data_IF_421232943443
#
_entry.id   IF_421232943443
#
_cell.length_a   1.000
_cell.length_b   1.000
_cell.length_c   1.000
_cell.angle_alpha   90.00
_cell.angle_beta   90.00
_cell.angle_gamma   90.00
#
_symmetry.space_group_name_H-M   'P 1'
#
loop_
_entity.id
_entity.type
_entity.pdbx_description
1 polymer ?
#
# COMPACT_ATOMS: atom_id res chain seq x y z
N UNK A 1 6.88 18.75 -5.13
CA UNK A 1 6.00 19.28 -4.45
C UNK A 1 6.28 18.44 -2.79
N UNK A 2 6.12 18.94 -2.02
CA UNK A 2 6.42 18.01 -0.64
C UNK A 2 5.73 17.16 -0.36
N UNK A 3 6.55 16.28 -0.04
CA UNK A 3 5.78 14.50 0.02
C UNK A 3 6.62 13.78 0.65
N UNK A 4 5.74 12.69 1.24
CA UNK A 4 6.67 11.59 1.89
C UNK A 4 7.03 10.54 0.83
N UNK A 5 8.34 9.95 0.86
CA UNK A 5 8.95 8.91 -0.13
C UNK A 5 9.58 7.93 0.31
N UNK A 6 9.61 6.74 0.11
CA UNK A 6 10.53 5.60 0.77
C UNK A 6 11.16 5.43 -0.66
N UNK A 7 12.79 5.20 -0.58
CA UNK A 7 13.80 4.21 -1.45
C UNK A 7 13.93 3.06 -1.08
N UNK A 8 13.60 2.14 -0.18
CA UNK A 8 14.16 1.07 0.39
C UNK A 8 12.76 0.84 1.53
N UNK A 9 12.33 -0.85 1.66
CA UNK A 9 11.48 -0.95 2.31
C UNK A 9 11.82 -0.62 4.02
N UNK A 10 11.22 -0.50 5.22
CA UNK A 10 11.61 -0.42 6.21
C UNK A 10 10.18 0.01 6.66
N UNK A 11 10.68 0.94 8.10
CA UNK A 11 9.71 1.01 8.81
C UNK A 11 9.59 2.66 9.01
N UNK A 12 9.34 3.57 9.96
CA UNK A 12 9.18 5.15 9.65
C UNK A 12 10.46 5.75 9.24
N UNK A 13 11.75 4.58 9.71
CA UNK A 13 13.43 5.04 9.75
C UNK A 13 13.72 5.49 8.63
N UNK A 14 13.07 4.92 7.36
CA UNK A 14 13.17 4.94 6.09
C UNK A 14 12.84 6.05 5.45
N UNK A 15 11.27 6.74 5.97
CA UNK A 15 10.54 7.43 4.89
C UNK A 15 11.13 9.05 5.34
N UNK A 16 11.50 9.10 3.93
CA UNK A 16 11.86 10.41 4.21
C UNK A 16 10.98 11.71 2.99
N UNK A 17 11.00 13.00 3.71
CA UNK A 17 10.29 14.09 3.67
C UNK A 17 11.05 14.51 2.55
N UNK A 18 10.34 15.46 1.24
CA UNK A 18 11.33 15.93 -0.25
C UNK A 18 10.16 16.97 -0.46
N UNK A 19 10.98 18.01 -1.02
CA UNK A 19 10.42 19.13 -1.80
C UNK A 19 9.88 18.93 -3.62
N UNK A 20 11.54 17.89 -3.83
CA UNK A 20 11.35 18.02 -5.18
C UNK A 20 10.57 16.85 -5.92
N UNK A 21 9.69 16.03 -5.39
CA UNK A 21 8.74 14.90 -5.60
C UNK A 21 8.01 15.43 -6.93
N UNK A 22 7.76 14.61 -8.27
CA UNK A 22 6.76 14.91 -8.87
C UNK A 22 5.25 15.11 -8.82
N UNK A 23 4.74 15.56 -9.09
CA UNK A 23 2.99 15.81 -8.29
C UNK A 23 2.59 14.78 -8.86
N UNK A 24 1.84 14.16 -7.65
CA UNK A 24 1.21 12.61 -7.86
C UNK A 24 -0.15 12.63 -8.77
N UNK A 25 0.10 11.71 -9.62
CA UNK A 25 -1.75 11.96 -10.82
C UNK A 25 -2.88 11.63 -9.50
N UNK A 26 -3.51 12.84 -9.43
CA UNK A 26 -4.70 13.13 -8.30
C UNK A 26 -6.09 12.95 -9.15
N UNK A 27 -6.44 11.75 -8.50
CA UNK A 27 -7.92 11.27 -9.03
C UNK A 27 -8.32 10.34 -9.78
N UNK A 28 -9.59 9.83 -10.12
CA UNK A 28 -9.80 8.49 -10.79
C UNK A 28 -10.10 9.52 -12.41
N UNK A 29 -10.03 10.30 -12.97
CA UNK A 29 -9.77 10.63 -14.36
C UNK A 29 -8.64 10.47 -14.80
N UNK A 30 -7.61 9.85 -13.89
CA UNK A 30 -6.22 10.15 -13.90
C UNK A 30 -6.14 8.32 -14.81
N UNK A 31 -7.42 7.54 -14.55
CA UNK A 31 -7.64 6.44 -15.18
C UNK A 31 -8.11 5.83 -13.85
N UNK A 32 -9.51 4.92 -13.80
CA UNK A 32 -9.72 3.40 -12.90
C UNK A 32 -8.00 3.05 -12.59
N UNK A 33 -7.48 2.90 -11.39
CA UNK A 33 -6.61 2.12 -10.90
C UNK A 33 -6.89 1.09 -11.20
N UNK A 34 -7.19 0.05 -11.77
CA UNK A 34 -7.02 -1.42 -11.69
C UNK A 34 -6.21 -1.58 -10.47
N UNK A 35 -6.65 -2.35 -8.95
CA UNK A 35 -5.53 -2.79 -8.43
C UNK A 35 -5.78 -4.17 -8.14
N UNK A 36 -4.38 -4.86 -8.56
CA UNK A 36 -4.45 -6.26 -8.62
C UNK A 36 -4.94 -7.24 -6.68
N UNK A 37 -6.11 -7.52 -6.29
CA UNK A 37 -5.90 -8.33 -5.27
C UNK A 37 -5.42 -9.60 -5.42
N UNK A 38 -4.76 -9.59 -4.36
CA UNK A 38 -3.59 -10.93 -4.15
C UNK A 38 -4.44 -11.86 -3.39
N UNK A 39 -4.80 -11.42 -2.27
CA UNK A 39 -6.02 -12.43 -1.39
C UNK A 39 -6.65 -11.52 -0.66
N UNK A 40 -7.73 -11.72 -0.17
CA UNK A 40 -9.36 -11.14 0.48
C UNK A 40 -9.43 -11.90 1.80
N UNK A 41 -9.23 -11.19 3.00
CA UNK A 41 -9.38 -12.27 4.29
C UNK A 41 -10.94 -11.37 5.10
N UNK A 42 -11.78 -12.37 5.61
CA UNK A 42 -12.59 -11.93 6.37
C UNK A 42 -11.98 -11.29 7.71
N UNK A 43 -13.01 -10.09 8.13
CA UNK A 43 -12.64 -9.47 9.27
C UNK A 43 -11.90 -10.04 10.19
N UNK A 44 -12.55 -11.29 10.74
CA UNK A 44 -12.05 -12.37 11.66
C UNK A 44 -10.64 -12.78 11.44
N UNK A 45 -10.46 -12.84 10.31
CA UNK A 45 -9.54 -13.13 9.85
C UNK A 45 -7.81 -12.09 9.64
N UNK A 46 -8.20 -11.03 10.22
CA UNK A 46 -7.11 -9.48 10.04
C UNK A 46 -5.74 -10.34 10.31
N UNK A 47 -5.47 -11.13 11.67
CA UNK A 47 -4.76 -11.41 11.90
C UNK A 47 -3.24 -12.28 11.34
N UNK A 48 -4.02 -13.20 10.36
CA UNK A 48 -3.32 -13.93 8.98
C UNK A 48 -3.15 -13.25 8.47
N UNK A 49 -3.96 -12.07 7.93
CA UNK A 49 -3.69 -10.72 6.94
C UNK A 49 -2.28 -10.04 7.28
N UNK A 50 -2.75 -9.85 8.64
CA UNK A 50 -1.14 -9.55 9.20
C UNK A 50 0.34 -10.40 9.13
N UNK A 51 -0.20 -11.37 9.26
CA UNK A 51 1.04 -12.29 9.11
C UNK A 51 1.58 -12.75 7.44
N UNK A 52 0.64 -12.32 6.39
CA UNK A 52 1.14 -12.83 5.26
C UNK A 52 1.69 -11.40 4.88
N UNK A 53 1.54 -10.52 5.17
CA UNK A 53 2.29 -9.07 4.81
C UNK A 53 3.53 -9.56 5.62
N UNK A 54 3.82 -9.64 6.38
CA UNK A 54 5.24 -9.44 7.55
C UNK A 54 5.61 -10.15 7.01
N UNK A 55 5.38 -11.86 5.92
CA UNK A 55 6.36 -12.69 5.47
C UNK A 55 7.48 -11.97 4.85
N UNK A 56 6.73 -10.34 3.59
CA UNK A 56 7.18 -9.76 2.87
C UNK A 56 6.26 -9.17 1.70
N UNK A 57 6.93 -9.07 0.33
CA UNK A 57 6.33 -8.50 -0.69
C UNK A 57 5.41 -9.27 -1.46
N UNK A 58 4.25 -9.26 -0.92
CA UNK A 58 2.77 -9.94 -1.71
C UNK A 58 2.49 -9.21 -3.47
N UNK A 59 2.46 -9.94 -4.25
CA UNK A 59 2.30 -9.54 -5.75
C UNK A 59 0.81 -9.05 -5.33
N UNK A 60 0.67 -8.31 -5.10
CA UNK A 60 -0.86 -7.24 -4.97
C UNK A 60 -1.45 -6.60 -3.56
N UNK A 61 -2.48 -6.37 -3.74
CA UNK A 61 -2.90 -5.85 -2.22
C UNK A 61 -3.72 -7.14 -1.71
N UNK A 62 -3.80 -7.34 -0.47
CA UNK A 62 -4.32 -7.90 0.90
C UNK A 62 -5.25 -7.13 1.19
N UNK A 63 -6.59 -7.37 1.47
CA UNK A 63 -7.71 -6.60 1.39
C UNK A 63 -8.60 -7.29 2.64
N UNK A 64 -9.09 -6.47 3.45
CA UNK A 64 -10.16 -7.50 4.52
C UNK A 64 -11.61 -6.97 3.75
N UNK A 65 -12.92 -8.19 4.23
CA UNK A 65 -13.55 -7.82 3.93
C UNK A 65 -14.63 -7.86 4.56
N UNK A 66 -15.79 -6.53 4.80
CA UNK A 66 -16.89 -6.80 5.66
C UNK A 66 -18.24 -7.33 5.23
N UNK A 67 -18.69 -8.04 5.70
CA UNK A 67 -20.20 -8.65 5.56
C UNK A 67 -21.08 -7.67 4.76
#
# INVERSE_FOLDING_TARGET
MTGACYDRFGGLDVLTVRDDLPEPPVGPDAGQLRVSIARAFGLAQVADAQALVGEGHVRGRVVGTLP
#
